data_IF_222834940090
#
_entry.id   IF_222834940090
#
_cell.length_a   1.000
_cell.length_b   1.000
_cell.length_c   1.000
_cell.angle_alpha   90.00
_cell.angle_beta   90.00
_cell.angle_gamma   90.00
#
_symmetry.space_group_name_H-M   'P 1'
#
loop_
_entity.id
_entity.type
_entity.pdbx_description
1 polymer ?
#
# COMPACT_ATOMS: atom_id res chain seq x y z
N UNK A 1 -1.17 -6.37 -39.75
CA UNK A 1 -1.98 -7.13 -39.04
C UNK A 1 -2.13 -7.08 -37.43
N UNK A 2 -3.79 -7.00 -37.19
CA UNK A 2 -4.01 -6.48 -35.58
C UNK A 2 -3.45 -6.98 -34.38
N UNK A 3 -3.08 -6.84 -33.93
CA UNK A 3 -2.58 -7.94 -32.62
C UNK A 3 -4.21 -8.27 -31.91
N UNK A 4 -4.25 -9.64 -31.52
CA UNK A 4 -5.11 -10.54 -31.06
C UNK A 4 -4.78 -10.74 -29.58
N UNK A 5 -6.03 -9.95 -28.68
CA UNK A 5 -6.17 -10.00 -26.99
C UNK A 5 -5.94 -11.49 -26.54
N UNK A 6 -5.02 -11.88 -26.15
CA UNK A 6 -5.02 -13.78 -26.16
C UNK A 6 -5.42 -13.89 -24.25
N UNK A 7 -5.23 -12.79 -23.76
CA UNK A 7 -5.46 -13.04 -22.20
C UNK A 7 -5.45 -11.59 -21.45
N UNK A 8 -6.08 -11.19 -20.19
CA UNK A 8 -5.85 -9.97 -19.35
C UNK A 8 -5.04 -10.42 -17.97
N UNK A 9 -3.95 -9.82 -17.71
CA UNK A 9 -3.36 -10.42 -16.40
C UNK A 9 -3.47 -9.25 -15.11
N UNK A 10 -4.02 -9.42 -14.65
CA UNK A 10 -3.88 -8.39 -13.07
C UNK A 10 -3.00 -8.67 -12.25
N UNK A 11 -1.81 -7.08 -11.55
CA UNK A 11 -0.70 -7.50 -11.19
C UNK A 11 -0.99 -6.16 -9.81
N UNK A 12 -0.05 -6.26 -9.08
CA UNK A 12 -0.58 -4.68 -8.35
C UNK A 12 0.56 -3.72 -8.89
N UNK A 13 0.14 -2.39 -8.42
CA UNK A 13 0.60 -0.95 -9.09
C UNK A 13 1.68 -0.97 -8.45
N UNK A 14 3.26 -1.07 -9.22
CA UNK A 14 4.14 -0.54 -8.46
C UNK A 14 4.49 0.73 -8.25
N UNK A 15 4.42 1.33 -7.25
CA UNK A 15 4.59 2.57 -7.10
C UNK A 15 5.51 3.41 -8.05
N UNK A 16 6.63 3.35 -8.81
CA UNK A 16 6.77 3.87 -10.56
C UNK A 16 5.98 4.02 -11.14
N UNK A 17 5.27 2.73 -11.42
CA UNK A 17 4.12 2.54 -12.57
C UNK A 17 3.18 4.05 -12.45
N UNK A 18 2.75 4.03 -10.87
CA UNK A 18 1.87 4.87 -9.98
C UNK A 18 2.17 6.11 -10.48
N UNK A 19 3.11 6.97 -9.90
CA UNK A 19 3.74 7.93 -10.80
C UNK A 19 4.30 8.15 -11.94
N UNK A 20 4.64 7.56 -12.83
CA UNK A 20 4.79 7.33 -14.41
C UNK A 20 3.59 7.99 -15.14
N UNK A 21 2.35 7.14 -14.66
CA UNK A 21 0.95 7.26 -15.14
C UNK A 21 0.13 8.51 -14.65
N UNK A 22 0.92 9.00 -13.38
CA UNK A 22 0.31 10.10 -12.65
C UNK A 22 0.19 11.58 -13.28
N UNK A 23 -0.89 12.06 -13.61
CA UNK A 23 -0.86 13.19 -13.93
C UNK A 23 -0.54 15.28 -13.49
N UNK A 24 -0.52 14.22 -11.75
CA UNK A 24 -0.78 15.30 -10.59
C UNK A 24 -0.07 14.53 -9.34
N UNK A 25 0.56 15.32 -8.83
CA UNK A 25 0.78 15.01 -7.62
C UNK A 25 -0.08 15.87 -6.45
N UNK A 26 -0.86 15.21 -5.77
CA UNK A 26 -1.83 16.01 -5.27
C UNK A 26 -1.38 16.67 -3.42
N UNK A 27 -0.97 17.60 -3.41
CA UNK A 27 -0.50 18.11 -2.33
C UNK A 27 -0.86 18.56 -1.44
N UNK A 28 -2.38 19.35 -1.86
CA UNK A 28 -3.05 20.15 -1.01
C UNK A 28 -4.92 20.14 -0.70
N UNK A 29 -5.09 20.00 0.54
CA UNK A 29 -6.79 19.16 0.63
C UNK A 29 -7.21 20.58 0.35
N UNK A 30 -6.61 21.39 -0.13
CA UNK A 30 -8.62 22.71 -0.49
C UNK A 30 -8.60 22.22 -2.45
N UNK A 31 -9.96 22.50 -2.23
CA UNK A 31 -10.59 22.05 -3.01
C UNK A 31 -10.91 23.12 -4.00
N UNK A 32 -11.93 24.21 -3.60
CA UNK A 32 -11.66 25.33 -4.52
C UNK A 32 -11.31 26.57 -4.01
N UNK A 33 -10.64 27.21 -4.83
CA UNK A 33 -10.65 28.96 -4.20
C UNK A 33 -10.96 29.94 -5.35
N UNK A 34 -11.98 30.68 -4.85
CA UNK A 34 -12.74 31.56 -6.16
C UNK A 34 -13.35 30.97 -7.12
N UNK A 35 -13.99 30.18 -7.21
CA UNK A 35 -14.72 29.14 -8.15
C UNK A 35 -14.24 28.32 -8.85
N UNK A 36 -12.25 28.56 -9.00
CA UNK A 36 -11.80 27.74 -9.37
C UNK A 36 -11.27 26.34 -8.47
N UNK A 37 -10.74 25.52 -9.07
CA UNK A 37 -10.43 24.27 -8.92
C UNK A 37 -8.78 24.64 -8.22
N UNK A 38 -8.19 24.37 -7.20
CA UNK A 38 -7.00 24.37 -6.96
C UNK A 38 -5.99 23.99 -7.62
N UNK A 39 -5.04 24.28 -7.83
CA UNK A 39 -4.06 22.89 -8.46
C UNK A 39 -3.06 21.87 -7.20
N UNK A 40 -2.36 20.74 -7.91
CA UNK A 40 -2.53 19.82 -7.05
C UNK A 40 -3.29 19.72 -6.24
N UNK A 41 -4.57 20.14 -6.37
CA UNK A 41 -5.96 19.48 -5.02
C UNK A 41 -6.37 18.49 -5.61
N UNK A 42 -6.98 18.01 -4.85
CA UNK A 42 -8.03 16.76 -5.38
C UNK A 42 -9.05 16.80 -6.52
N UNK A 43 -8.94 18.48 -7.04
CA UNK A 43 -10.20 18.48 -8.11
C UNK A 43 -9.32 19.27 -9.10
N UNK A 44 -8.13 19.09 -9.41
CA UNK A 44 -7.32 19.39 -10.36
C UNK A 44 -7.69 19.02 -11.70
N UNK A 45 -7.95 19.80 -12.46
CA UNK A 45 -8.39 20.09 -13.87
C UNK A 45 -7.55 18.95 -15.23
N UNK A 46 -6.43 18.56 -14.78
CA UNK A 46 -5.95 17.37 -15.17
C UNK A 46 -6.48 16.39 -14.93
N UNK A 47 -6.68 16.06 -13.98
CA UNK A 47 -7.54 14.91 -13.62
C UNK A 47 -8.79 14.78 -14.62
N UNK A 48 -8.87 15.02 -15.42
CA UNK A 48 -9.81 15.25 -16.48
C UNK A 48 -11.22 16.04 -16.47
N UNK A 49 -12.45 16.11 -17.46
CA UNK A 49 -13.34 17.43 -17.34
C UNK A 49 -14.57 16.46 -17.00
N UNK A 50 -15.71 17.06 -16.34
CA UNK A 50 -16.52 16.24 -16.12
C UNK A 50 -17.91 17.18 -16.57
N UNK A 51 -17.62 18.66 -16.88
CA UNK A 51 -18.69 20.05 -17.07
C UNK A 51 -18.59 19.83 -18.59
N UNK A 52 -19.96 19.83 -18.85
CA UNK A 52 -20.11 20.06 -20.76
C UNK A 52 -19.14 21.58 -20.91
N UNK A 53 -18.84 21.33 -21.87
CA UNK A 53 -17.67 22.46 -23.08
C UNK A 53 -16.59 22.42 -22.04
N UNK A 54 -16.11 22.07 -21.27
CA UNK A 54 -14.54 22.45 -20.87
C UNK A 54 -13.94 21.52 -21.86
N UNK A 55 -12.81 21.95 -22.05
CA UNK A 55 -11.91 20.66 -22.38
C UNK A 55 -10.32 20.06 -21.68
N UNK A 56 -10.47 18.76 -21.29
CA UNK A 56 -9.23 18.31 -20.44
C UNK A 56 -8.01 19.04 -21.08
N UNK A 57 -7.28 19.61 -20.03
CA UNK A 57 -5.72 20.07 -20.14
C UNK A 57 -4.87 18.92 -20.60
N UNK A 58 -5.13 17.78 -20.22
CA UNK A 58 -4.19 16.66 -20.29
C UNK A 58 -4.35 15.77 -21.60
N UNK A 59 -5.23 15.32 -21.90
CA UNK A 59 -5.72 14.46 -22.96
C UNK A 59 -6.70 15.57 -23.84
N UNK A 60 -6.83 16.82 -23.99
CA UNK A 60 -7.45 17.65 -25.37
C UNK A 60 -8.55 17.34 -25.48
N UNK A 61 -9.59 16.26 -25.18
CA UNK A 61 -10.46 15.83 -25.24
C UNK A 61 -11.68 16.06 -24.81
N UNK A 62 -13.16 16.94 -24.74
CA UNK A 62 -14.14 17.02 -24.16
C UNK A 62 -14.29 16.11 -22.82
N UNK A 63 -15.50 16.31 -22.57
CA UNK A 63 -15.97 15.67 -21.22
C UNK A 63 -16.61 14.31 -21.88
N UNK A 64 -17.02 14.14 -23.02
CA UNK A 64 -17.59 12.76 -23.50
C UNK A 64 -16.34 11.45 -24.06
N UNK A 65 -15.36 12.44 -24.36
CA UNK A 65 -14.36 11.70 -25.14
C UNK A 65 -13.53 11.78 -23.39
N UNK A 66 -12.90 12.19 -22.53
CA UNK A 66 -12.00 12.19 -21.87
C UNK A 66 -11.85 10.93 -20.96
N UNK A 67 -11.34 9.95 -20.86
CA UNK A 67 -11.36 8.76 -20.45
C UNK A 67 -11.00 9.17 -18.57
N UNK A 68 -10.63 10.21 -17.73
CA UNK A 68 -10.40 10.67 -17.03
C UNK A 68 -9.18 10.29 -17.14
N UNK A 69 -7.96 10.55 -15.59
CA UNK A 69 -6.58 10.57 -15.40
C UNK A 69 -6.10 10.21 -14.05
N UNK A 70 -5.25 9.43 -13.56
CA UNK A 70 -4.91 9.15 -12.45
C UNK A 70 -3.81 9.99 -12.10
N UNK A 71 -4.08 10.80 -10.96
CA UNK A 71 -3.08 11.28 -9.84
C UNK A 71 -2.30 10.26 -8.79
N UNK A 72 -1.31 10.80 -8.21
CA UNK A 72 -1.12 10.12 -6.99
C UNK A 72 -1.29 11.04 -5.52
N UNK A 73 -0.88 10.35 -4.40
CA UNK A 73 -0.42 11.23 -3.34
C UNK A 73 1.29 11.03 -2.73
N UNK A 74 2.20 11.36 -2.71
CA UNK A 74 3.46 10.45 -1.97
C UNK A 74 2.88 10.57 -0.57
N UNK A 75 3.34 9.81 0.11
CA UNK A 75 2.78 9.27 1.87
C UNK A 75 4.44 9.57 2.65
N UNK A 76 4.49 10.22 3.58
CA UNK A 76 5.47 10.84 4.51
C UNK A 76 5.47 9.39 4.72
N UNK A 77 5.07 8.35 5.37
CA UNK A 77 5.59 6.97 5.70
C UNK A 77 4.92 6.41 4.94
N UNK A 78 5.79 5.11 4.37
CA UNK A 78 5.11 3.93 3.95
C UNK A 78 3.84 3.30 4.51
N UNK A 79 2.56 2.80 4.01
CA UNK A 79 1.49 2.26 4.58
C UNK A 79 0.93 0.67 4.33
N UNK A 80 0.83 -0.08 4.99
CA UNK A 80 0.44 -1.72 4.39
C UNK A 80 -1.14 -1.33 3.70
N UNK A 81 -0.84 -2.02 2.14
CA UNK A 81 -1.83 -1.91 1.91
C UNK A 81 -2.65 -3.02 2.39
N UNK A 82 -4.13 -2.66 2.99
CA UNK A 82 -5.50 -3.62 3.81
C UNK A 82 -5.56 -4.76 2.97
N UNK A 83 -5.86 -4.55 2.10
CA UNK A 83 -6.24 -5.84 0.52
C UNK A 83 -5.04 -6.86 0.82
N UNK A 84 -3.77 -6.67 0.79
CA UNK A 84 -2.34 -7.24 0.99
C UNK A 84 -1.90 -7.41 2.71
N UNK A 85 -3.12 -7.29 3.72
CA UNK A 85 -2.37 -7.35 4.52
C UNK A 85 -2.44 -8.54 5.82
N UNK A 86 -3.03 -9.64 4.94
CA UNK A 86 -3.11 -10.94 5.03
C UNK A 86 -1.83 -11.60 4.61
N UNK A 87 -1.91 -11.50 3.59
CA UNK A 87 -0.32 -11.93 2.44
C UNK A 87 0.72 -11.17 3.41
N UNK A 88 0.82 -10.07 3.75
CA UNK A 88 2.24 -9.24 4.28
C UNK A 88 2.53 -10.05 5.73
N UNK A 89 1.87 -10.27 6.52
CA UNK A 89 1.72 -10.97 7.54
C UNK A 89 2.35 -12.51 8.09
N UNK A 90 1.47 -13.04 6.44
CA UNK A 90 1.89 -14.33 5.81
C UNK A 90 3.60 -14.61 5.19
N UNK A 91 3.88 -13.32 4.85
CA UNK A 91 4.76 -13.47 4.34
C UNK A 91 6.07 -13.67 5.42
N UNK A 92 6.16 -12.80 6.44
CA UNK A 92 6.97 -11.91 7.70
C UNK A 92 7.05 -13.12 8.19
N UNK A 93 6.21 -14.67 8.22
CA UNK A 93 6.07 -15.59 9.14
C UNK A 93 7.29 -16.49 8.20
N UNK A 94 7.46 -16.61 6.64
CA UNK A 94 8.29 -17.57 5.82
C UNK A 94 9.53 -16.54 5.22
N UNK A 95 9.87 -15.98 5.73
CA UNK A 95 10.95 -15.22 5.03
C UNK A 95 11.98 -14.61 6.28
N UNK A 96 13.51 -14.60 6.27
CA UNK A 96 14.11 -13.81 7.32
C UNK A 96 13.93 -12.31 7.28
N UNK A 97 13.39 -11.42 7.92
CA UNK A 97 13.57 -9.99 8.13
C UNK A 97 14.87 -9.37 8.23
N UNK A 98 16.04 -10.38 8.24
CA UNK A 98 17.20 -9.95 8.44
C UNK A 98 17.87 -9.69 6.67
N UNK A 99 17.55 -10.63 6.63
CA UNK A 99 18.42 -11.07 5.22
C UNK A 99 17.42 -11.43 3.75
N UNK A 100 15.89 -11.29 4.28
CA UNK A 100 15.32 -11.38 3.14
C UNK A 100 14.95 -12.46 2.49
N UNK A 101 16.14 -13.67 2.92
CA UNK A 101 15.94 -15.16 2.69
C UNK A 101 14.89 -15.87 2.50
N UNK A 102 14.31 -16.82 1.70
CA UNK A 102 13.25 -17.73 2.53
C UNK A 102 13.69 -18.75 3.48
N UNK A 103 13.12 -18.76 4.76
CA UNK A 103 13.06 -19.54 5.87
C UNK A 103 13.39 -20.99 5.65
N UNK A 104 12.74 -21.57 4.72
CA UNK A 104 12.87 -22.86 3.80
C UNK A 104 14.38 -22.55 2.81
N UNK A 105 14.67 -23.89 2.55
CA UNK A 105 15.82 -24.26 1.70
C UNK A 105 15.66 -24.32 0.41
N UNK A 106 16.39 -23.62 -0.63
CA UNK A 106 15.97 -23.98 -1.83
C UNK A 106 15.68 -24.77 -2.34
N UNK A 107 16.22 -26.19 -2.25
CA UNK A 107 16.20 -27.71 -2.38
C UNK A 107 14.82 -28.36 -2.02
N UNK A 108 14.09 -27.25 -0.96
CA UNK A 108 12.70 -28.04 -0.55
C UNK A 108 11.85 -27.04 -1.14
N UNK A 109 12.31 -25.85 -1.49
CA UNK A 109 11.08 -25.00 -2.31
C UNK A 109 11.29 -25.85 -3.90
N UNK A 110 12.65 -25.67 -4.77
CA UNK A 110 12.62 -26.34 -5.79
C UNK A 110 11.97 -27.55 -5.86
N UNK A 111 11.71 -28.69 -5.08
CA UNK A 111 11.01 -29.72 -5.44
C UNK A 111 9.20 -29.72 -4.93
N UNK A 112 9.15 -28.75 -5.45
CA UNK A 112 7.55 -28.19 -5.14
C UNK A 112 7.03 -28.08 -6.20
N UNK A 113 5.89 -28.89 -6.65
CA UNK A 113 5.50 -28.46 -8.25
C UNK A 113 4.30 -27.63 -8.33
N UNK A 114 3.91 -26.86 -7.20
CA UNK A 114 2.65 -26.16 -7.31
C UNK A 114 3.38 -24.98 -7.20
N UNK A 115 2.17 -24.03 -8.42
CA UNK A 115 2.87 -22.62 -8.46
C UNK A 115 1.70 -21.32 -7.65
N UNK A 116 2.46 -20.20 -8.12
CA UNK A 116 1.89 -19.04 -7.84
C UNK A 116 1.39 -19.22 -6.32
N UNK A 117 0.24 -18.39 -5.66
CA UNK A 117 -0.63 -18.80 -4.62
C UNK A 117 -0.77 -19.93 -3.98
N UNK A 118 -1.02 -20.94 -4.38
CA UNK A 118 -1.29 -22.28 -4.49
C UNK A 118 0.35 -23.08 -3.65
N UNK A 119 1.20 -21.96 -4.48
CA UNK A 119 2.62 -22.80 -3.65
C UNK A 119 3.09 -22.05 -2.33
N UNK A 120 2.66 -20.82 -2.52
CA UNK A 120 2.90 -19.85 -1.22
C UNK A 120 2.25 -20.50 -0.12
N UNK A 121 0.87 -20.91 -0.31
CA UNK A 121 0.41 -22.35 0.79
C UNK A 121 0.64 -23.31 1.06
N UNK A 122 1.56 -23.61 -0.13
CA UNK A 122 1.55 -25.77 0.56
C UNK A 122 3.58 -24.66 1.47
N UNK A 123 3.90 -23.81 1.09
CA UNK A 123 5.47 -23.41 1.32
C UNK A 123 5.02 -23.17 3.13
N UNK A 124 3.60 -22.20 3.28
CA UNK A 124 3.54 -22.30 5.21
C UNK A 124 3.04 -23.12 5.70
N UNK A 125 1.68 -24.34 4.75
CA UNK A 125 1.28 -25.38 5.61
C UNK A 125 2.68 -26.16 5.91
N UNK A 126 3.71 -26.51 4.86
CA UNK A 126 4.39 -27.82 5.03
C UNK A 126 5.98 -26.63 5.93
N UNK A 127 6.34 -25.49 6.41
CA UNK A 127 7.33 -25.16 6.75
C UNK A 127 7.29 -25.37 8.22
N UNK A 128 8.15 -25.85 8.82
CA UNK A 128 8.16 -26.03 10.16
C UNK A 128 8.73 -24.91 10.69
N UNK A 129 8.72 -24.51 12.29
CA UNK A 129 8.86 -23.05 12.60
C UNK A 129 10.68 -23.55 12.55
N UNK A 130 11.75 -22.39 12.48
CA UNK A 130 12.96 -22.31 12.87
C UNK A 130 13.05 -21.50 13.54
N UNK A 131 14.10 -21.66 14.64
CA UNK A 131 14.24 -20.48 15.23
C UNK A 131 15.76 -19.78 15.42
N UNK A 132 16.34 -19.94 13.83
CA UNK A 132 16.92 -19.17 13.54
C UNK A 132 17.15 -19.22 12.42
N UNK A 133 18.02 -18.61 11.63
CA UNK A 133 17.50 -18.37 9.67
C UNK A 133 18.92 -19.21 9.35
N UNK A 134 18.21 -19.97 8.07
CA UNK A 134 19.45 -20.98 7.97
C UNK A 134 20.60 -20.10 6.69
N UNK A 135 20.48 -18.94 6.71
CA UNK A 135 21.42 -18.42 5.57
C UNK A 135 22.06 -17.36 6.55
N UNK A 136 21.43 -16.66 7.36
CA UNK A 136 22.45 -15.93 8.28
C UNK A 136 22.55 -15.73 9.48
N UNK A 137 21.84 -16.68 9.95
CA UNK A 137 21.97 -17.42 12.03
C UNK A 137 21.40 -16.45 12.54
N UNK A 138 20.61 -15.41 12.00
CA UNK A 138 19.96 -14.36 13.03
C UNK A 138 18.38 -15.39 13.74
N UNK A 139 18.17 -15.11 14.53
CA UNK A 139 16.88 -15.56 15.45
C UNK A 139 15.31 -14.81 14.77
N UNK A 140 14.86 -15.90 14.45
CA UNK A 140 13.66 -15.38 13.79
C UNK A 140 12.92 -14.96 14.92
N UNK A 141 11.40 -14.49 14.16
CA UNK A 141 10.42 -14.54 15.46
C UNK A 141 10.09 -15.59 15.40
N UNK A 142 9.45 -15.79 16.69
CA UNK A 142 8.38 -16.92 17.08
C UNK A 142 7.29 -16.92 15.95
N UNK A 143 6.45 -16.09 15.67
CA UNK A 143 5.24 -15.89 14.90
C UNK A 143 5.35 -14.07 14.90
N UNK A 144 5.27 -14.17 13.37
CA UNK A 144 4.46 -12.70 13.32
C UNK A 144 2.83 -12.82 13.41
N UNK A 145 2.11 -11.56 13.91
CA UNK A 145 0.70 -11.75 14.10
C UNK A 145 0.28 -10.53 14.15
N UNK A 146 -1.25 -10.10 13.46
CA UNK A 146 -1.76 -8.88 13.53
C UNK A 146 -2.11 -8.66 15.26
N UNK A 147 -1.96 -7.30 15.50
CA UNK A 147 -2.39 -6.48 16.32
C UNK A 147 -4.06 -6.28 16.40
N UNK A 148 -5.07 -6.90 17.35
CA UNK A 148 -6.58 -7.02 17.57
C UNK A 148 -6.37 -5.80 17.63
N UNK A 149 -7.58 -5.13 17.03
CA UNK A 149 -8.08 -3.75 16.87
C UNK A 149 -7.35 -2.34 16.52
N UNK A 150 -6.44 -2.47 15.87
CA UNK A 150 -5.49 -1.85 15.52
C UNK A 150 -5.81 -2.42 13.85
N UNK A 151 -6.16 -1.19 12.70
CA UNK A 151 -6.21 -0.97 11.39
C UNK A 151 -5.06 -1.02 11.18
N UNK A 152 -4.23 -2.68 10.25
CA UNK A 152 -2.73 -2.78 9.80
C UNK A 152 -1.61 -2.45 10.31
N UNK A 153 -1.10 -3.13 11.75
CA UNK A 153 -0.10 -3.25 12.54
C UNK A 153 -0.01 -4.68 12.73
N UNK A 154 1.45 -5.30 12.36
CA UNK A 154 2.21 -6.45 13.14
C UNK A 154 3.28 -6.23 14.14
N UNK A 155 3.01 -7.72 14.85
CA UNK A 155 3.96 -7.39 15.94
C UNK A 155 4.48 -9.05 15.83
N UNK A 156 5.92 -8.88 16.01
CA UNK A 156 6.68 -10.10 16.11
C UNK A 156 6.78 -10.61 17.74
N UNK A 157 6.50 -11.64 17.52
CA UNK A 157 6.56 -12.41 18.75
C UNK A 157 7.90 -13.18 18.95
N UNK A 158 8.61 -12.58 19.61
CA UNK A 158 10.34 -13.73 19.68
C UNK A 158 10.65 -14.37 19.97
N UNK A 159 11.62 -15.55 19.49
CA UNK A 159 11.37 -16.72 19.90
C UNK A 159 12.15 -16.79 20.88
N UNK A 160 11.38 -17.20 22.49
CA UNK A 160 12.03 -17.62 23.67
C UNK A 160 12.68 -19.10 23.59
N UNK A 161 14.13 -19.34 24.39
CA UNK A 161 14.34 -20.47 24.99
C UNK A 161 13.59 -21.04 26.23
N UNK A 162 13.83 -22.55 26.57
CA UNK A 162 13.27 -23.01 27.27
C UNK A 162 14.33 -22.37 28.78
N UNK A 163 13.31 -21.72 29.80
CA UNK A 163 13.75 -21.02 31.02
C UNK A 163 13.99 -19.37 30.72
N UNK A 164 14.13 -19.09 29.58
CA UNK A 164 14.09 -17.17 29.72
C UNK A 164 13.07 -16.60 29.89
N UNK A 165 12.48 -15.71 30.45
CA UNK A 165 11.43 -14.11 30.27
C UNK A 165 11.43 -14.25 29.03
N UNK A 166 10.23 -13.90 28.63
CA UNK A 166 9.67 -13.65 26.83
C UNK A 166 10.07 -12.43 26.72
N UNK A 167 10.37 -11.68 26.07
CA UNK A 167 10.76 -10.05 25.72
C UNK A 167 9.60 -9.87 25.29
N UNK A 168 9.46 -8.63 25.47
CA UNK A 168 7.91 -7.96 24.64
C UNK A 168 8.69 -8.03 23.44
N UNK A 169 6.77 -8.01 22.74
CA UNK A 169 6.40 -7.85 21.55
C UNK A 169 7.00 -7.00 20.57
N UNK A 170 7.48 -6.97 19.67
CA UNK A 170 8.15 -5.79 19.11
C UNK A 170 7.52 -6.01 17.61
N UNK A 171 6.99 -4.05 17.83
CA UNK A 171 5.98 -3.57 16.51
C UNK A 171 6.76 -3.51 15.32
N UNK A 172 6.53 -4.42 14.07
CA UNK A 172 6.88 -4.31 13.00
C UNK A 172 6.35 -3.37 12.15
N UNK A 173 6.89 -1.87 11.79
CA UNK A 173 6.95 -0.95 11.20
C UNK A 173 6.94 -1.01 9.67
N UNK A 174 6.14 -0.43 8.71
CA UNK A 174 5.62 -0.95 7.50
C UNK A 174 7.14 -0.55 6.31
N UNK A 175 7.52 0.63 7.32
CA UNK A 175 9.40 0.88 6.32
C UNK A 175 10.64 -0.46 6.78
N UNK A 176 10.45 -1.06 7.86
CA UNK A 176 11.34 -1.91 8.15
C UNK A 176 11.05 -3.56 7.05
N UNK A 177 9.57 -3.46 7.17
CA UNK A 177 8.78 -4.47 6.30
C UNK A 177 9.41 -4.59 4.90
N UNK A 178 8.70 -2.97 4.41
CA UNK A 178 9.66 -2.54 2.96
C UNK A 178 10.61 -2.84 2.44
N UNK A 179 11.75 -2.49 3.10
CA UNK A 179 13.14 -2.72 3.07
C UNK A 179 13.66 -4.15 3.18
N UNK A 180 13.10 -5.08 3.82
CA UNK A 180 12.71 -6.58 3.91
C UNK A 180 12.53 -6.59 2.40
N UNK A 181 11.38 -6.70 2.36
CA UNK A 181 11.03 -7.41 1.13
C UNK A 181 11.42 -6.85 -0.41
N UNK A 182 11.63 -5.68 -0.57
CA UNK A 182 12.96 -5.08 -1.72
C UNK A 182 14.18 -5.68 -1.56
N UNK A 183 14.60 -6.32 -0.79
CA UNK A 183 16.00 -7.25 -1.08
C UNK A 183 15.59 -8.52 -1.19
N UNK A 184 14.11 -9.32 -1.20
CA UNK A 184 13.90 -10.23 -2.30
C UNK A 184 14.36 -10.32 -3.64
N UNK A 185 14.99 -11.24 -3.93
CA UNK A 185 15.78 -11.51 -4.94
C UNK A 185 14.60 -11.97 -5.97
N UNK A 186 14.63 -11.58 -7.19
CA UNK A 186 13.42 -12.44 -8.47
C UNK A 186 13.09 -13.37 -8.24
N UNK A 187 14.33 -14.42 -8.25
CA UNK A 187 14.14 -15.54 -8.14
C UNK A 187 13.97 -16.35 -6.56
N UNK A 188 14.08 -15.75 -5.22
CA UNK A 188 13.16 -16.10 -4.26
C UNK A 188 12.03 -15.58 -4.45
N UNK A 189 11.44 -14.70 -4.77
CA UNK A 189 10.39 -14.06 -5.35
C UNK A 189 9.93 -15.55 -6.25
N UNK A 190 9.85 -15.89 -7.43
CA UNK A 190 9.21 -16.88 -7.76
C UNK A 190 9.60 -18.32 -6.90
N UNK A 191 10.30 -18.38 -5.98
CA UNK A 191 10.22 -19.52 -5.49
C UNK A 191 9.05 -19.88 -4.23
N UNK A 192 9.08 -18.42 -3.41
CA UNK A 192 7.69 -18.02 -3.03
C UNK A 192 5.94 -18.16 -3.41
N UNK A 193 6.07 -17.94 -5.17
CA UNK A 193 5.11 -18.25 -5.50
C UNK A 193 4.36 -16.73 -6.10
N UNK A 194 5.86 -15.81 -6.09
CA UNK A 194 5.16 -14.48 -6.54
C UNK A 194 5.83 -13.86 -8.11
N UNK A 195 5.16 -13.38 -8.41
CA UNK A 195 5.55 -13.18 -9.94
C UNK A 195 6.35 -11.41 -9.81
N UNK A 196 7.39 -11.55 -9.88
CA UNK A 196 8.82 -10.36 -10.16
C UNK A 196 7.75 -9.01 -10.91
N UNK A 197 7.27 -9.43 -11.88
CA UNK A 197 6.78 -8.72 -13.10
C UNK A 197 5.86 -7.73 -12.61
N UNK A 198 4.37 -8.63 -12.03
CA UNK A 198 3.34 -8.31 -11.80
C UNK A 198 2.72 -8.03 -10.11
N UNK A 199 3.71 -9.18 -9.14
CA UNK A 199 3.29 -9.43 -7.55
C UNK A 199 4.13 -9.32 -6.83
N UNK A 200 5.02 -8.53 -7.06
CA UNK A 200 6.35 -8.00 -6.33
C UNK A 200 5.79 -8.33 -4.67
N UNK A 201 6.44 -8.61 -3.57
CA UNK A 201 6.04 -8.35 -2.48
C UNK A 201 6.03 -6.90 -1.87
N UNK A 202 6.97 -6.29 -2.52
CA UNK A 202 7.09 -4.87 -1.56
C UNK A 202 6.10 -3.80 -2.48
N UNK A 203 5.45 -4.23 -3.28
CA UNK A 203 4.53 -3.49 -4.06
C UNK A 203 3.07 -3.74 -2.98
N UNK A 204 3.13 -4.58 -2.05
CA UNK A 204 1.95 -4.82 -1.19
C UNK A 204 2.45 -3.58 -0.08
N UNK A 205 3.30 -2.86 0.27
CA UNK A 205 3.67 -1.33 0.94
C UNK A 205 3.22 -0.26 0.10
N UNK A 206 2.43 0.32 0.40
CA UNK A 206 2.03 1.57 -0.05
C UNK A 206 3.04 2.90 0.01
N UNK A 207 4.05 3.51 -0.63
CA UNK A 207 4.53 4.62 -0.64
C UNK A 207 3.76 5.89 -1.39
N UNK A 208 3.40 5.24 -2.57
CA UNK A 208 2.04 5.99 -3.53
C UNK A 208 1.38 5.98 -3.90
N UNK A 209 0.23 6.13 -3.00
CA UNK A 209 -1.42 6.45 -3.64
C UNK A 209 -1.99 7.05 -4.35
N UNK A 210 -2.55 5.83 -5.33
CA UNK A 210 -3.19 6.01 -6.37
C UNK A 210 -4.53 6.88 -6.36
N UNK A 211 -4.23 8.35 -7.15
CA UNK A 211 -5.60 9.06 -6.63
C UNK A 211 -6.72 8.63 -8.06
N UNK A 212 -8.11 8.47 -8.18
CA UNK A 212 -8.76 7.91 -9.16
C UNK A 212 -9.25 9.12 -10.14
N UNK A 213 -9.32 9.32 -11.14
CA UNK A 213 -9.71 10.49 -11.99
C UNK A 213 -11.14 10.74 -11.46
N UNK A 214 -11.82 12.19 -11.64
CA UNK A 214 -13.05 12.57 -11.35
C UNK A 214 -14.26 12.21 -11.97
N UNK A 215 -14.24 11.29 -13.05
CA UNK A 215 -15.11 10.44 -13.58
C UNK A 215 -15.38 8.99 -12.37
N UNK A 216 -14.68 8.94 -11.37
CA UNK A 216 -14.84 7.80 -10.50
C UNK A 216 -15.42 8.34 -9.37
N UNK A 217 -15.35 9.77 -8.70
CA UNK A 217 -15.69 10.79 -8.20
C UNK A 217 -16.60 11.54 -8.16
N UNK A 218 -17.47 11.70 -8.95
CA UNK A 218 -18.17 12.76 -9.25
C UNK A 218 -18.66 14.04 -8.40
N UNK A 219 -18.64 14.80 -8.35
CA UNK A 219 -19.06 16.14 -7.69
C UNK A 219 -20.96 16.59 -7.72
N UNK A 220 -21.76 16.41 -7.31
CA UNK A 220 -22.75 17.02 -7.62
C UNK A 220 -22.84 18.16 -7.06
N UNK A 221 -23.99 19.24 -7.95
CA UNK A 221 -24.23 20.84 -7.69
C UNK A 221 -25.91 20.97 -7.65
N UNK A 222 -26.14 20.78 -6.63
CA UNK A 222 -27.21 21.11 -5.77
C UNK A 222 -28.01 22.32 -6.46
N UNK A 223 -29.48 22.32 -6.10
CA UNK A 223 -30.27 23.89 -6.52
C UNK A 223 -30.17 24.96 -6.21
N UNK A 224 -29.61 25.12 -5.18
CA UNK A 224 -29.14 25.73 -4.24
C UNK A 224 -27.81 26.29 -4.56
N UNK A 225 -27.07 25.64 -5.58
CA UNK A 225 -25.41 25.82 -5.92
C UNK A 225 -23.99 25.30 -4.88
N UNK A 226 -24.51 24.59 -3.95
CA UNK A 226 -23.75 24.09 -3.05
C UNK A 226 -23.94 22.50 -3.62
N UNK A 227 -22.24 22.48 -3.59
CA UNK A 227 -21.54 21.37 -4.37
C UNK A 227 -21.76 20.24 -3.26
N UNK A 228 -22.13 18.71 -3.75
CA UNK A 228 -21.51 17.95 -2.49
C UNK A 228 -20.55 16.95 -3.26
N UNK A 229 -19.68 16.88 -2.98
CA UNK A 229 -18.78 16.05 -2.80
C UNK A 229 -18.66 14.65 -2.62
N UNK A 230 -18.28 13.56 -3.40
CA UNK A 230 -18.19 12.14 -3.05
C UNK A 230 -17.51 11.87 -1.84
N UNK A 231 -17.58 10.85 -1.50
CA UNK A 231 -17.38 10.05 -0.12
C UNK A 231 -15.71 9.82 -0.62
N UNK A 232 -15.59 9.20 -1.30
CA UNK A 232 -13.87 8.86 -1.79
C UNK A 232 -13.31 10.25 -1.53
N UNK A 233 -13.79 11.20 -2.04
CA UNK A 233 -12.72 12.56 -2.30
C UNK A 233 -13.05 13.37 -0.50
N UNK A 234 -14.21 12.85 0.64
CA UNK A 234 -13.77 13.19 1.04
C UNK A 234 -12.72 12.57 1.86
N UNK A 235 -12.24 10.97 1.69
CA UNK A 235 -11.93 10.15 2.51
C UNK A 235 -10.10 10.77 1.80
N UNK A 236 -9.72 11.04 0.88
CA UNK A 236 -8.76 11.56 -0.11
C UNK A 236 -8.07 12.71 0.95
N UNK A 237 -9.34 13.93 0.89
CA UNK A 237 -8.63 14.94 1.59
C UNK A 237 -8.32 14.47 3.38
N UNK A 238 -9.15 13.28 3.80
CA UNK A 238 -8.42 13.30 5.20
C UNK A 238 -7.03 12.61 5.23
N UNK A 239 -6.89 11.24 3.91
CA UNK A 239 -5.68 11.12 3.87
C UNK A 239 -4.50 12.45 3.50
N UNK A 240 -5.04 13.13 2.87
CA UNK A 240 -4.27 14.24 2.05
C UNK A 240 -3.76 15.07 3.77
N UNK A 241 -4.69 15.20 4.73
CA UNK A 241 -4.23 15.98 5.78
C UNK A 241 -3.43 15.31 7.15
N UNK A 242 -3.95 14.02 7.36
CA UNK A 242 -3.12 13.51 8.25
C UNK A 242 -1.38 12.90 7.51
N UNK A 243 -1.27 13.22 6.21
CA UNK A 243 -0.25 13.05 5.48
C UNK A 243 0.59 14.36 5.91
N UNK A 244 0.23 15.63 5.40
CA UNK A 244 0.65 17.12 5.61
C UNK A 244 0.99 16.81 7.17
N UNK A 245 0.40 16.73 7.86
CA UNK A 245 0.52 16.55 9.43
C UNK A 245 1.58 15.60 10.00
N UNK A 246 1.64 14.35 9.23
CA UNK A 246 2.77 13.66 9.34
C UNK A 246 4.30 13.92 8.94
N UNK A 247 4.16 15.06 8.26
CA UNK A 247 5.31 15.27 7.17
C UNK A 247 5.83 16.41 7.96
N UNK A 248 5.27 17.52 8.38
CA UNK A 248 5.38 18.77 8.90
C UNK A 248 5.87 18.19 10.38
N UNK A 249 5.47 17.33 11.13
CA UNK A 249 6.02 16.67 12.27
C UNK A 249 7.33 15.99 12.33
N UNK A 250 7.65 15.06 11.27
CA UNK A 250 8.84 14.26 11.05
C UNK A 250 10.06 15.66 10.56
N UNK A 251 9.37 16.74 9.85
CA UNK A 251 10.23 18.08 9.60
C UNK A 251 10.45 18.29 10.70
N UNK A 252 10.10 18.73 11.69
CA UNK A 252 10.05 19.55 12.72
C UNK A 252 11.07 18.76 14.02
N UNK A 253 11.12 17.18 13.54
CA UNK A 253 11.94 16.40 14.39
C UNK A 253 10.91 15.92 15.97
N UNK A 254 9.68 16.15 15.79
CA UNK A 254 9.32 15.72 16.86
C UNK A 254 8.89 14.37 17.93
N UNK A 255 8.67 14.35 18.70
CA UNK A 255 9.02 13.18 19.47
C UNK A 255 8.54 11.43 18.68
N UNK A 256 9.14 10.38 19.02
CA UNK A 256 8.53 9.16 17.73
C UNK A 256 7.77 8.67 18.18
N UNK A 257 7.29 8.73 19.42
CA UNK A 257 5.38 8.50 19.70
C UNK A 257 5.21 9.22 19.64
N UNK A 258 4.79 10.59 18.85
CA UNK A 258 3.90 11.57 18.19
C UNK A 258 3.96 11.07 16.84
N UNK A 259 5.31 10.82 16.38
CA UNK A 259 5.07 10.48 15.09
C UNK A 259 4.33 8.61 14.81
N UNK A 260 4.73 8.04 15.69
CA UNK A 260 3.82 6.54 15.18
C UNK A 260 2.35 6.69 15.55
N UNK A 261 1.55 7.81 16.48
CA UNK A 261 0.94 8.01 16.80
C UNK A 261 -0.26 8.54 15.07
N UNK A 262 0.63 9.37 14.72
CA UNK A 262 0.16 10.10 13.54
C UNK A 262 0.40 9.08 12.19
N UNK A 263 1.15 8.39 11.82
CA UNK A 263 1.15 7.41 11.23
C UNK A 263 0.54 6.39 11.58
N UNK A 264 -0.03 5.39 12.49
CA UNK A 264 -1.04 4.99 13.24
C UNK A 264 -2.36 5.55 12.04
N UNK A 265 -2.82 6.92 12.49
CA UNK A 265 -3.78 7.48 12.15
C UNK A 265 -3.63 7.56 10.41
N UNK A 266 -2.57 7.89 9.40
CA UNK A 266 -2.25 7.89 7.99
C UNK A 266 -2.76 6.31 7.79
N UNK A 267 -2.08 5.06 8.41
CA UNK A 267 -2.38 4.20 8.08
C UNK A 267 -4.20 3.21 8.37
N UNK A 268 -4.84 3.95 9.37
CA UNK A 268 -5.99 3.73 9.58
C UNK A 268 -7.11 4.77 8.52
N UNK A 269 -6.46 5.56 7.66
CA UNK A 269 -7.61 6.87 7.11
C UNK A 269 -6.99 5.92 5.28
N UNK A 270 -6.11 5.32 5.13
CA UNK A 270 -5.59 4.74 3.82
C UNK A 270 -6.46 3.26 4.08
N UNK A 271 -6.62 2.74 5.18
CA UNK A 271 -7.25 1.84 5.29
C UNK A 271 -8.66 1.08 4.84
N UNK A 272 -9.15 2.61 5.87
CA UNK A 272 -10.80 2.78 5.40
C UNK A 272 -11.11 3.39 4.05
N UNK A 273 -10.06 3.86 3.47
CA UNK A 273 -10.07 4.37 1.94
C UNK A 273 -10.48 3.15 1.10
N UNK A 274 -9.61 2.05 1.46
CA UNK A 274 -9.65 0.70 0.68
C UNK A 274 -10.62 -0.39 0.94
N UNK A 275 -11.32 -0.52 2.65
CA UNK A 275 -12.31 -1.06 3.10
C UNK A 275 -12.57 -0.51 3.99
N UNK A 276 -14.72 0.15 3.97
CA UNK A 276 -15.37 1.19 4.38
C UNK A 276 -15.77 0.36 6.01
N UNK A 277 -15.15 -1.07 6.00
CA UNK A 277 -16.32 -1.85 7.07
C UNK A 277 -15.48 -2.10 8.34
N UNK A 278 -14.08 -1.15 7.94
CA UNK A 278 -13.09 -1.74 9.26
C UNK A 278 -13.54 -0.78 10.45
N UNK A 279 -13.91 -1.22 11.01
CA UNK A 279 -14.03 -0.22 12.96
C UNK A 279 -13.48 0.98 13.12
N UNK A 280 -14.13 1.45 13.68
CA UNK A 280 -13.22 3.02 14.07
C UNK A 280 -12.13 2.65 15.35
N UNK A 281 -10.82 3.20 15.19
CA UNK A 281 -10.45 3.30 16.45
C UNK A 281 -10.72 3.43 17.51
#
# INVERSE_FOLDING_TARGET
MGDTIIGVQFGIANPEDIRKRSVVEVTTDKTYQSGQAVPNGVFDGRFGVIENGKVCPTCKQTNQLCPGHFGHIELARPVYLYQFFDTVEKLCNVICLNCSKPLMTADALDKMNSSGMARFKEIRDTMKRVDACPACNTRTFAKVTKVVGAAAKLEGVPAVAKGEEAPPNVLLQPEVILRAFQRISDEDCRRLGFDPQFSRPDWMICNALAVPPLTVRPSVVMDDHQRMEDDLTHQLISIIRSNERLRDKIDKNESADMIDKLTALLQYNVATYVDNDIKGM
#
